data_IF_671167098141
#
_entry.id   IF_671167098141
#
_cell.length_a   1.000
_cell.length_b   1.000
_cell.length_c   1.000
_cell.angle_alpha   90.00
_cell.angle_beta   90.00
_cell.angle_gamma   90.00
#
_symmetry.space_group_name_H-M   'P 1'
#
loop_
_entity.id
_entity.type
_entity.pdbx_description
1 polymer ?
#
# COMPACT_ATOMS: atom_id res chain seq x y z
N UNK A 1 -11.40 -3.32 -21.03
CA UNK A 1 -11.94 -4.52 -21.03
C UNK A 1 -13.01 -4.09 -19.23
N UNK A 2 -14.32 -3.75 -18.95
CA UNK A 2 -14.40 -4.15 -17.38
C UNK A 2 -15.17 -5.36 -17.61
N UNK A 3 -14.92 -5.78 -17.06
CA UNK A 3 -15.35 -7.21 -16.17
C UNK A 3 -17.26 -7.62 -15.81
N UNK A 4 -17.87 -8.35 -17.03
CA UNK A 4 -19.03 -8.66 -16.26
C UNK A 4 -19.51 -8.48 -14.96
N UNK A 5 -18.66 -8.60 -13.77
CA UNK A 5 -19.53 -9.08 -12.83
C UNK A 5 -19.15 -7.37 -11.88
N UNK A 6 -18.46 -6.18 -12.92
CA UNK A 6 -18.43 -4.91 -11.90
C UNK A 6 -19.94 -4.52 -12.19
N UNK A 7 -20.52 -4.63 -13.73
CA UNK A 7 -21.83 -4.37 -13.85
C UNK A 7 -22.94 -4.79 -13.14
N UNK A 8 -22.46 -5.92 -12.47
CA UNK A 8 -23.61 -6.63 -12.19
C UNK A 8 -23.36 -6.25 -10.39
N UNK A 9 -22.02 -6.23 -10.01
CA UNK A 9 -22.24 -5.59 -8.46
C UNK A 9 -21.50 -4.41 -7.79
N UNK A 10 -21.07 -3.71 -9.17
CA UNK A 10 -20.65 -2.24 -9.02
C UNK A 10 -18.78 -2.61 -8.62
N UNK A 11 -18.52 -1.35 -8.52
CA UNK A 11 -17.11 -0.92 -8.14
C UNK A 11 -16.79 -1.64 -6.39
N UNK A 12 -15.54 -2.41 -6.30
CA UNK A 12 -14.90 -2.18 -5.31
C UNK A 12 -14.94 -1.20 -3.96
N UNK A 13 -15.71 -1.07 -2.82
CA UNK A 13 -15.25 -0.37 -1.54
C UNK A 13 -13.96 -0.25 -1.46
N UNK A 14 -13.56 1.07 -1.08
CA UNK A 14 -12.13 0.79 -0.71
C UNK A 14 -11.67 1.86 0.43
N UNK A 15 -10.79 1.13 1.11
CA UNK A 15 -10.50 2.29 2.67
C UNK A 15 -8.90 2.40 1.88
N UNK A 16 -9.01 3.71 1.44
CA UNK A 16 -7.50 4.51 0.86
C UNK A 16 -6.78 4.90 1.73
N UNK A 17 -5.12 4.60 1.90
CA UNK A 17 -4.61 5.14 2.68
C UNK A 17 -2.95 5.06 2.19
N UNK A 18 -2.38 6.14 2.35
CA UNK A 18 -1.25 6.98 2.02
C UNK A 18 0.33 6.58 2.51
N UNK A 19 0.07 4.88 2.33
CA UNK A 19 1.38 4.51 2.55
C UNK A 19 1.82 3.67 1.31
N UNK A 20 3.22 3.56 1.66
CA UNK A 20 3.61 2.79 0.44
C UNK A 20 3.25 1.61 -0.06
N UNK A 21 3.09 1.14 -1.43
CA UNK A 21 2.82 -0.46 -1.55
C UNK A 21 3.03 -1.33 -1.30
N UNK A 22 4.12 -1.45 -0.63
CA UNK A 22 4.52 -2.74 0.59
C UNK A 22 4.33 -2.54 1.86
N UNK A 23 3.70 -1.46 2.07
CA UNK A 23 3.21 -1.50 3.77
C UNK A 23 2.57 -0.76 4.07
N UNK A 24 1.14 -1.29 3.90
CA UNK A 24 0.16 -0.56 3.99
C UNK A 24 -0.47 -0.30 5.29
N UNK A 25 -0.22 -1.30 6.39
CA UNK A 25 -0.37 -1.44 8.18
C UNK A 25 0.97 -0.82 8.99
N UNK A 26 1.87 -0.25 8.06
CA UNK A 26 2.82 0.56 9.15
C UNK A 26 4.15 -0.09 8.72
N UNK A 27 4.83 0.24 9.61
CA UNK A 27 6.64 -0.38 9.77
C UNK A 27 6.47 -1.96 10.56
N UNK A 28 7.12 -2.62 9.71
CA UNK A 28 7.60 -4.06 10.78
C UNK A 28 7.49 -3.58 12.12
N UNK A 29 7.34 -4.73 13.17
CA UNK A 29 7.36 -4.59 14.55
C UNK A 29 6.58 -3.26 14.97
N UNK A 30 5.86 -2.54 14.70
CA UNK A 30 5.11 -1.60 15.04
C UNK A 30 3.54 -1.71 14.58
N UNK A 31 3.39 -3.13 15.84
CA UNK A 31 2.49 -3.73 16.37
C UNK A 31 0.94 -3.01 16.30
N UNK A 32 0.96 -1.57 17.17
CA UNK A 32 0.35 -1.30 17.84
C UNK A 32 -0.25 0.23 16.76
N UNK A 33 0.82 0.31 15.76
CA UNK A 33 0.15 1.26 14.34
C UNK A 33 -0.88 0.42 13.76
N UNK A 34 -0.06 -1.11 13.57
CA UNK A 34 -0.36 -1.89 12.66
C UNK A 34 -2.34 -2.64 12.69
N UNK A 35 -2.51 -2.20 14.07
CA UNK A 35 -3.72 -2.46 14.77
C UNK A 35 -4.87 -1.12 14.74
N UNK A 36 -4.37 -0.14 14.90
CA UNK A 36 -4.99 1.07 14.07
C UNK A 36 -5.56 1.42 12.83
N UNK A 37 -4.51 0.80 12.00
CA UNK A 37 -4.39 0.85 10.95
C UNK A 37 -5.84 -0.42 10.32
N UNK A 38 -5.81 -1.54 11.02
CA UNK A 38 -6.72 -2.43 10.69
C UNK A 38 -7.80 -2.11 11.48
N UNK A 39 -8.25 -1.72 12.60
CA UNK A 39 -9.14 -1.16 13.21
C UNK A 39 -9.69 -0.14 12.11
N UNK A 40 -9.81 0.73 11.52
CA UNK A 40 -9.53 1.55 10.83
C UNK A 40 -10.59 1.41 9.63
N UNK A 41 -9.95 0.35 9.20
CA UNK A 41 -10.01 -0.05 7.77
C UNK A 41 -11.07 -1.13 8.25
N UNK A 42 -11.34 -1.57 9.20
CA UNK A 42 -12.61 -2.66 9.29
C UNK A 42 -13.54 -1.84 9.42
N UNK A 43 -13.58 -0.79 10.17
CA UNK A 43 -14.68 0.76 10.34
C UNK A 43 -15.20 1.07 9.11
N UNK A 44 -14.59 0.97 7.70
CA UNK A 44 -15.35 1.32 6.79
C UNK A 44 -16.56 0.55 6.06
N UNK A 45 -15.87 -1.24 7.11
CA UNK A 45 -17.30 -1.67 6.55
C UNK A 45 -18.34 -1.09 7.16
N UNK A 46 -18.86 -0.30 8.16
CA UNK A 46 -19.71 0.44 9.11
C UNK A 46 -20.36 1.13 8.03
N UNK A 47 -19.52 2.01 7.39
CA UNK A 47 -20.24 3.91 6.68
C UNK A 47 -20.20 3.27 4.94
N UNK A 48 -19.44 1.94 4.65
CA UNK A 48 -19.56 1.69 2.95
C UNK A 48 -20.81 0.99 2.40
N UNK A 49 -21.57 1.93 2.63
CA UNK A 49 -22.63 1.05 2.33
C UNK A 49 -23.42 0.59 0.79
N UNK A 50 -22.59 1.78 -0.61
CA UNK A 50 -22.88 1.38 -1.47
C UNK A 50 -21.41 0.59 -2.01
N UNK A 51 -21.56 0.22 -3.73
CA UNK A 51 -20.06 0.16 -4.03
C UNK A 51 -19.76 1.12 -5.06
N UNK A 52 -18.24 1.57 -4.72
CA UNK A 52 -17.79 2.38 -5.44
C UNK A 52 -17.48 3.43 -4.23
N UNK A 53 -17.75 3.03 -2.81
CA UNK A 53 -17.61 4.10 -1.81
C UNK A 53 -15.85 4.06 -1.17
N UNK A 54 -15.47 5.03 -1.35
CA UNK A 54 -13.90 5.48 -1.30
C UNK A 54 -13.57 6.16 0.31
N UNK A 55 -13.42 5.93 1.59
CA UNK A 55 -13.14 6.33 2.30
C UNK A 55 -11.48 6.26 2.48
N UNK A 56 -10.98 8.01 2.80
CA UNK A 56 -9.21 8.48 3.11
C UNK A 56 -9.44 7.74 4.47
N UNK A 57 -8.75 6.79 4.68
CA UNK A 57 -8.07 7.06 6.09
C UNK A 57 -6.71 7.93 6.63
N UNK A 58 -7.15 8.62 7.74
CA UNK A 58 -6.50 9.73 8.42
C UNK A 58 -4.99 8.82 8.86
N UNK A 59 -4.44 8.15 7.77
CA UNK A 59 -2.92 7.68 7.62
C UNK A 59 -1.92 8.18 7.21
N UNK A 60 -1.05 8.76 7.38
CA UNK A 60 0.03 9.31 6.43
C UNK A 60 0.84 8.72 6.99
N UNK A 61 2.21 8.21 5.83
CA UNK A 61 3.53 7.78 6.00
C UNK A 61 4.52 8.54 6.92
N UNK A 62 5.18 8.48 7.46
CA UNK A 62 6.09 9.39 8.57
C UNK A 62 7.21 9.64 7.69
N UNK A 63 7.54 8.67 6.76
CA UNK A 63 9.12 9.65 6.30
C UNK A 63 8.31 9.73 4.63
N UNK A 64 9.27 10.82 4.02
CA UNK A 64 9.05 11.30 2.52
C UNK A 64 9.42 9.89 1.48
N UNK A 65 8.90 10.00 0.81
CA UNK A 65 9.69 8.77 -0.89
C UNK A 65 10.32 8.43 -0.85
N UNK A 66 11.52 9.61 -0.82
CA UNK A 66 12.87 9.21 -1.11
C UNK A 66 14.05 8.83 0.16
N UNK A 67 13.20 8.96 0.90
CA UNK A 67 14.14 8.01 2.32
C UNK A 67 13.57 6.85 2.37
N UNK A 68 12.46 6.43 1.87
CA UNK A 68 12.03 4.76 2.16
C UNK A 68 12.91 3.81 1.78
N UNK A 69 13.32 3.01 2.26
CA UNK A 69 14.34 2.19 2.01
C UNK A 69 13.74 0.18 2.08
N UNK A 70 13.70 0.58 0.96
CA UNK A 70 12.60 -0.87 -0.15
C UNK A 70 13.88 -1.63 -0.23
N UNK A 71 15.03 -1.17 -0.60
CA UNK A 71 16.08 -2.10 -1.20
C UNK A 71 17.14 -2.75 -0.06
N UNK A 72 17.52 -3.77 -0.20
CA UNK A 72 18.55 -4.33 0.79
C UNK A 72 19.86 -3.84 0.77
N UNK A 73 20.84 -3.56 1.25
CA UNK A 73 22.00 -2.57 1.80
C UNK A 73 22.73 -3.13 1.05
N UNK A 74 23.05 -4.91 0.59
CA UNK A 74 23.51 -5.02 -0.15
C UNK A 74 22.85 -5.74 -1.78
N UNK A 75 22.99 -4.96 -2.53
CA UNK A 75 22.85 -5.14 -4.05
C UNK A 75 22.51 -6.23 -4.54
N UNK A 76 21.25 -6.89 -5.56
CA UNK A 76 21.39 -8.14 -5.76
C UNK A 76 22.52 -8.26 -7.43
N UNK A 77 22.53 -9.74 -7.02
CA UNK A 77 23.95 -9.96 -8.11
C UNK A 77 23.24 -9.15 -9.49
N UNK A 78 21.97 -9.22 -10.21
CA UNK A 78 21.62 -8.45 -11.00
C UNK A 78 22.20 -7.14 -11.08
N UNK A 79 21.77 -6.54 -10.27
CA UNK A 79 22.63 -4.91 -10.00
C UNK A 79 23.55 -4.52 -10.22
N UNK A 80 24.25 -5.51 -9.52
CA UNK A 80 25.91 -5.61 -9.60
C UNK A 80 26.29 -6.09 -11.47
N UNK A 81 25.94 -7.16 -11.89
CA UNK A 81 25.89 -7.17 -13.25
C UNK A 81 26.04 -6.15 -14.08
N UNK A 82 24.61 -5.37 -13.55
CA UNK A 82 24.18 -4.32 -14.93
C UNK A 82 25.09 -3.61 -14.31
N UNK A 83 25.72 -2.64 -13.44
CA UNK A 83 27.15 -1.60 -13.14
C UNK A 83 28.18 -1.85 -13.91
N UNK A 84 28.33 -3.14 -13.43
CA UNK A 84 29.82 -3.49 -14.40
C UNK A 84 29.57 -3.21 -15.77
N UNK A 85 28.35 -3.84 -16.29
CA UNK A 85 27.87 -3.51 -18.14
C UNK A 85 28.45 -1.78 -18.39
N UNK A 86 27.71 -1.01 -17.71
CA UNK A 86 27.68 0.34 -17.89
C UNK A 86 29.04 0.79 -17.58
N UNK A 87 30.02 0.43 -17.20
CA UNK A 87 31.72 0.89 -17.32
C UNK A 87 32.38 0.52 -18.56
N UNK A 88 32.06 -0.95 -18.96
CA UNK A 88 32.91 -1.17 -20.06
C UNK A 88 32.10 -0.47 -21.52
#
# INVERSE_FOLDING_TARGET
>A
MIWPYQRLVGMPRVAAIEHPFGRPYGDVGDAARQREVLLAALGVFEKADAPGHVEHLPFTWHEPPEQTSWHPAEPSPIIAMLRKRKTE
#
